data_IF_112119545791
#
_entry.id   IF_112119545791
#
_cell.length_a   1.000
_cell.length_b   1.000
_cell.length_c   1.000
_cell.angle_alpha   90.00
_cell.angle_beta   90.00
_cell.angle_gamma   90.00
#
_symmetry.space_group_name_H-M   'P 1'
#
loop_
_entity.id
_entity.type
_entity.pdbx_description
1 polymer ?
#
# COMPACT_ATOMS: atom_id res chain seq x y z
N UNK A 1 -1.86 -12.26 14.47
CA UNK A 1 -1.05 -11.44 14.62
C UNK A 1 0.44 -11.70 13.89
N UNK A 2 1.11 -10.85 13.32
CA UNK A 2 2.40 -10.74 13.11
C UNK A 2 3.22 -10.18 13.79
N UNK A 3 4.55 -10.71 12.88
CA UNK A 3 6.16 -10.43 14.09
C UNK A 3 5.68 -8.50 14.61
N UNK A 4 5.36 -8.11 13.43
CA UNK A 4 5.13 -6.49 13.29
C UNK A 4 4.12 -5.60 14.45
N UNK A 5 3.09 -6.59 14.45
CA UNK A 5 2.03 -6.27 15.73
C UNK A 5 2.93 -6.55 16.87
N UNK A 6 3.37 -7.01 17.33
CA UNK A 6 4.00 -7.40 18.72
C UNK A 6 5.04 -6.49 18.49
N UNK A 7 5.72 -6.25 17.68
CA UNK A 7 6.75 -5.54 17.67
C UNK A 7 6.17 -3.75 17.86
N UNK A 8 5.21 -3.32 17.28
CA UNK A 8 4.82 -1.54 17.33
C UNK A 8 3.92 -1.80 18.67
N UNK A 9 3.31 -2.76 19.12
CA UNK A 9 2.96 -2.83 20.31
C UNK A 9 3.71 -2.21 21.36
N UNK A 10 4.86 -3.03 21.66
CA UNK A 10 6.34 -2.33 22.20
C UNK A 10 6.84 -1.40 21.97
N UNK A 11 7.19 -1.30 21.08
CA UNK A 11 7.79 0.53 20.48
C UNK A 11 6.22 1.18 21.30
N UNK A 12 5.50 1.35 21.18
CA UNK A 12 4.41 2.06 21.70
C UNK A 12 3.77 1.82 23.01
N UNK A 13 4.39 1.21 23.95
CA UNK A 13 4.40 0.30 25.02
C UNK A 13 2.81 -0.08 25.69
N UNK A 14 2.02 -0.81 24.62
CA UNK A 14 1.09 -1.35 24.51
C UNK A 14 0.72 -2.62 24.42
N UNK A 15 2.19 -3.32 24.95
CA UNK A 15 2.74 -4.42 24.98
C UNK A 15 1.38 -5.30 25.63
N UNK A 16 1.05 -4.93 27.14
CA UNK A 16 0.32 -5.25 28.14
C UNK A 16 -1.77 -5.71 27.57
N UNK A 17 -1.10 -5.57 26.49
CA UNK A 17 -2.90 -5.30 25.90
C UNK A 17 -3.56 -3.79 25.74
N UNK A 18 -4.52 -3.53 24.93
CA UNK A 18 -5.51 -2.08 24.89
C UNK A 18 -6.06 -2.19 26.08
N UNK A 19 -6.13 -0.82 26.82
CA UNK A 19 -7.23 -0.25 27.94
C UNK A 19 -8.14 0.02 27.03
N UNK A 20 -9.35 -0.34 27.06
CA UNK A 20 -10.29 0.58 26.09
C UNK A 20 -11.05 1.28 26.26
N UNK A 21 -10.62 2.27 27.44
CA UNK A 21 -10.72 3.95 27.52
C UNK A 21 -9.58 4.58 26.85
N UNK A 22 -8.55 3.94 27.06
CA UNK A 22 -7.23 4.65 26.41
C UNK A 22 -7.45 4.65 24.89
N UNK A 23 -8.28 3.25 24.34
CA UNK A 23 -8.53 3.18 22.71
C UNK A 23 -9.19 4.23 22.15
N UNK A 24 -10.71 4.20 23.00
CA UNK A 24 -11.19 5.14 23.00
C UNK A 24 -11.22 6.67 22.82
N UNK A 25 -10.02 6.97 23.54
CA UNK A 25 -9.95 8.38 23.60
C UNK A 25 -8.62 8.84 22.43
N UNK A 26 -7.49 7.69 22.44
CA UNK A 26 -6.94 7.27 21.09
C UNK A 26 -8.25 7.58 19.64
N UNK A 27 -9.32 7.31 19.45
CA UNK A 27 -10.11 7.28 18.21
C UNK A 27 -10.68 8.59 18.27
N UNK A 28 -11.17 9.33 19.40
CA UNK A 28 -11.94 10.29 19.68
C UNK A 28 -10.87 11.74 19.29
N UNK A 29 -9.51 11.43 19.56
CA UNK A 29 -8.25 12.59 19.55
C UNK A 29 -8.16 12.62 17.87
N UNK A 30 -8.40 11.48 17.05
CA UNK A 30 -8.03 10.41 15.74
C UNK A 30 -9.03 11.30 14.95
N UNK A 31 -10.30 11.11 15.28
CA UNK A 31 -11.34 11.69 14.91
C UNK A 31 -11.29 13.48 14.75
N UNK A 32 -11.16 13.66 15.81
CA UNK A 32 -10.89 15.35 16.03
C UNK A 32 -10.14 15.60 14.83
N UNK A 33 -8.85 15.11 15.06
CA UNK A 33 -7.54 15.67 14.22
C UNK A 33 -8.15 15.35 12.58
N UNK A 34 -8.97 14.24 12.00
CA UNK A 34 -9.57 14.61 10.47
C UNK A 34 -10.34 15.70 10.38
N UNK A 35 -11.60 15.88 11.63
CA UNK A 35 -11.85 17.02 11.39
C UNK A 35 -11.89 18.23 11.04
N UNK A 36 -10.49 18.57 11.36
CA UNK A 36 -9.67 19.61 11.79
C UNK A 36 -9.19 19.50 10.35
N UNK A 37 -8.69 18.48 9.42
CA UNK A 37 -7.74 18.71 8.42
C UNK A 37 -9.53 18.61 7.45
N UNK A 38 -10.36 18.12 7.44
CA UNK A 38 -11.30 18.37 6.48
C UNK A 38 -12.02 19.67 6.35
N UNK A 39 -12.10 20.33 7.53
CA UNK A 39 -12.00 21.73 7.07
C UNK A 39 -11.16 22.66 6.59
N UNK A 40 -10.10 22.73 7.04
CA UNK A 40 -8.98 23.27 6.05
C UNK A 40 -9.11 22.40 4.30
N UNK A 41 -9.32 21.50 4.44
CA UNK A 41 -9.25 21.34 2.64
C UNK A 41 -10.88 21.90 2.01
N UNK A 42 -11.47 21.87 2.97
CA UNK A 42 -12.89 22.84 2.52
C UNK A 42 -12.62 24.16 1.78
N UNK A 43 -11.87 24.84 2.89
CA UNK A 43 -11.08 26.51 3.16
C UNK A 43 -10.58 26.47 1.35
N UNK A 44 -9.32 24.87 0.97
CA UNK A 44 -8.48 25.16 -0.05
C UNK A 44 -9.59 25.21 -1.34
N UNK A 45 -11.01 23.77 -1.23
CA UNK A 45 -11.68 24.09 -2.59
C UNK A 45 -12.98 25.24 -2.67
N UNK A 46 -12.85 26.26 -1.76
CA UNK A 46 -13.72 27.30 -2.30
C UNK A 46 -13.02 28.16 -2.43
N UNK A 47 -11.46 28.33 -2.01
CA UNK A 47 -10.53 28.88 -2.60
C UNK A 47 -10.36 28.90 -4.29
N UNK A 48 -10.26 27.93 -4.60
CA UNK A 48 -10.14 27.26 -5.88
C UNK A 48 -11.63 27.78 -6.54
N UNK A 49 -12.60 27.85 -6.34
CA UNK A 49 -13.69 28.12 -6.98
C UNK A 49 -14.01 29.84 -6.59
N UNK A 50 -13.48 30.68 -5.91
CA UNK A 50 -13.75 32.05 -5.83
C UNK A 50 -12.73 32.31 -6.59
N UNK A 51 -11.60 31.91 -7.16
CA UNK A 51 -10.71 32.16 -7.95
C UNK A 51 -11.11 31.80 -9.25
N UNK A 52 -12.05 31.06 -9.64
CA UNK A 52 -12.19 30.55 -10.92
C UNK A 52 -11.49 29.78 -11.97
N UNK A 53 -10.19 28.33 -10.35
CA UNK A 53 -9.52 27.64 -11.02
C UNK A 53 -10.01 26.52 -11.02
N UNK A 54 -11.36 25.64 -10.63
CA UNK A 54 -11.83 24.82 -10.11
C UNK A 54 -11.86 23.46 -11.22
N UNK A 55 -12.10 24.09 -12.28
CA UNK A 55 -12.89 23.36 -13.80
C UNK A 55 -11.38 23.73 -14.62
N UNK A 56 -10.32 24.18 -14.07
CA UNK A 56 -8.68 23.27 -14.63
C UNK A 56 -8.03 22.84 -13.68
N UNK A 57 -8.40 22.27 -12.30
CA UNK A 57 -7.44 21.55 -11.62
C UNK A 57 -7.97 20.72 -11.01
N UNK A 58 -6.99 19.67 -11.11
CA UNK A 58 -6.97 17.85 -10.78
C UNK A 58 -6.77 18.18 -9.26
N UNK A 59 -8.17 17.77 -8.80
CA UNK A 59 -7.72 17.45 -7.05
C UNK A 59 -7.86 16.37 -7.00
N UNK A 60 -6.58 15.43 -6.31
CA UNK A 60 -6.41 14.01 -5.75
C UNK A 60 -6.50 13.96 -4.33
N UNK A 61 -7.71 13.34 -2.99
CA UNK A 61 -7.06 12.93 -1.71
C UNK A 61 -6.73 12.06 -1.72
N UNK A 62 -5.68 11.45 -1.23
CA UNK A 62 -5.15 10.20 -0.68
C UNK A 62 -4.31 10.52 0.61
N UNK A 63 -4.26 9.16 1.20
CA UNK A 63 -3.66 9.38 2.31
C UNK A 63 -2.16 8.36 1.69
N UNK A 64 -1.09 8.25 3.11
CA UNK A 64 0.16 7.16 2.23
C UNK A 64 0.12 5.93 3.43
N UNK A 65 -1.01 5.79 4.51
CA UNK A 65 -1.03 4.94 5.25
C UNK A 65 -2.41 4.79 6.09
N UNK A 66 -2.84 3.67 7.27
CA UNK A 66 -3.84 3.95 7.77
C UNK A 66 -3.41 3.48 9.29
N UNK A 67 -4.07 3.50 10.06
CA UNK A 67 -4.07 3.44 11.18
C UNK A 67 -4.79 2.47 12.35
N UNK A 68 -4.01 1.55 13.29
CA UNK A 68 -4.46 0.75 13.46
C UNK A 68 -5.86 0.79 14.79
N UNK A 69 -5.22 1.95 15.63
CA UNK A 69 -6.10 2.44 16.37
C UNK A 69 -7.06 1.35 17.94
N UNK A 70 -6.14 0.10 17.78
CA UNK A 70 -6.64 -0.91 18.51
C UNK A 70 -7.13 -2.01 17.62
N UNK A 71 -7.67 -1.99 16.35
CA UNK A 71 -8.02 -2.89 15.29
C UNK A 71 -6.73 -3.86 15.49
N UNK A 72 -7.57 -5.28 15.58
CA UNK A 72 -6.16 -6.52 15.76
C UNK A 72 -5.58 -6.17 16.89
N UNK A 73 -5.67 -5.89 18.05
CA UNK A 73 -4.94 -5.64 19.18
C UNK A 73 -3.63 -4.64 18.72
N UNK A 74 -3.81 -4.15 18.07
CA UNK A 74 -2.30 -3.22 17.20
C UNK A 74 -2.48 -1.85 17.19
N UNK A 75 -1.27 -1.04 16.87
CA UNK A 75 -1.24 0.12 16.86
C UNK A 75 -0.13 0.59 16.00
N UNK A 76 -0.32 1.43 15.24
CA UNK A 76 0.59 2.01 14.32
C UNK A 76 -0.14 1.74 12.60
N UNK A 77 0.39 1.31 11.88
CA UNK A 77 0.54 0.69 10.55
C UNK A 77 1.26 -0.01 9.71
N UNK A 78 2.24 -0.76 10.82
CA UNK A 78 3.02 -1.66 10.06
C UNK A 78 2.16 -3.07 9.90
N UNK A 79 1.66 -3.08 8.69
CA UNK A 79 1.34 -4.94 8.60
C UNK A 79 0.02 -4.57 7.58
N UNK A 80 -0.56 -5.09 6.87
CA UNK A 80 -1.40 -5.54 5.70
C UNK A 80 -3.10 -5.94 5.73
N UNK A 81 -3.53 -5.23 6.93
CA UNK A 81 -4.69 -5.24 7.60
C UNK A 81 -4.87 -3.93 6.94
N UNK A 82 -6.19 -3.92 6.15
CA UNK A 82 -7.02 -2.99 6.47
C UNK A 82 -7.21 -1.68 6.81
N UNK A 83 -7.08 -1.76 8.09
CA UNK A 83 -6.84 -0.34 8.91
C UNK A 83 -5.70 0.21 9.03
N UNK A 84 -4.75 -0.61 8.60
CA UNK A 84 -3.00 -0.26 8.28
C UNK A 84 -3.68 0.47 6.67
N UNK A 85 -3.67 -0.72 5.74
CA UNK A 85 -3.20 -0.73 4.28
C UNK A 85 -4.62 -0.48 3.37
N UNK A 86 -5.50 0.30 4.06
CA UNK A 86 -7.04 0.39 2.94
C UNK A 86 -6.80 1.13 2.36
N UNK A 87 -5.69 1.71 1.55
CA UNK A 87 -5.44 2.26 0.45
C UNK A 87 -4.70 1.48 -0.52
N UNK A 88 -4.31 0.01 -0.15
CA UNK A 88 -4.22 -0.99 -1.12
C UNK A 88 -5.27 -2.40 -1.42
N UNK A 89 -6.27 -2.03 -0.28
CA UNK A 89 -6.84 -3.34 -0.08
C UNK A 89 -8.45 -2.94 0.09
N UNK A 90 -8.74 -1.92 -0.60
CA UNK A 90 -10.26 -1.56 -1.06
C UNK A 90 -10.07 -0.82 -1.79
N UNK A 91 -10.89 -0.29 -2.73
CA UNK A 91 -11.27 0.34 -3.81
C UNK A 91 -12.21 1.64 -3.42
N UNK A 92 -11.87 2.55 -2.22
CA UNK A 92 -12.60 2.87 -1.63
C UNK A 92 -11.34 4.03 -1.86
N UNK A 93 -10.94 4.18 -2.74
CA UNK A 93 -10.56 6.15 -2.85
C UNK A 93 -11.96 6.40 -3.75
N UNK A 94 -12.47 7.52 -2.86
CA UNK A 94 -12.59 8.58 -3.84
C UNK A 94 -12.30 8.96 -4.70
N UNK A 95 -12.01 8.84 -5.48
CA UNK A 95 -11.74 8.93 -7.12
C UNK A 95 -13.51 9.68 -7.58
N UNK A 96 -13.76 10.60 -6.89
CA UNK A 96 -15.29 11.39 -7.18
C UNK A 96 -15.02 11.52 -8.80
N UNK A 97 -15.41 10.83 -9.65
CA UNK A 97 -16.17 11.05 -10.34
C UNK A 97 -17.36 12.91 -10.20
N UNK A 98 -16.85 13.69 -11.02
CA UNK A 98 -17.85 14.90 -11.10
C UNK A 98 -19.53 14.12 -10.26
N UNK A 99 -20.05 12.94 -10.94
CA UNK A 99 -20.99 12.42 -10.34
C UNK A 99 -21.26 11.52 -8.68
N UNK A 100 -20.03 11.62 -8.09
CA UNK A 100 -19.99 11.26 -6.69
C UNK A 100 -20.25 9.57 -6.99
N UNK A 101 -19.42 8.80 -7.89
CA UNK A 101 -19.88 7.20 -8.06
C UNK A 101 -18.56 6.62 -7.45
N UNK A 102 -18.74 5.41 -6.66
CA UNK A 102 -17.73 4.25 -5.71
C UNK A 102 -17.30 3.51 -6.93
N UNK A 103 -15.60 3.20 -7.36
CA UNK A 103 -15.10 1.74 -8.14
C UNK A 103 -14.81 1.16 -7.49
N UNK A 104 -14.98 -0.24 -7.63
CA UNK A 104 -14.08 -1.56 -7.05
C UNK A 104 -12.90 -1.66 -7.65
N UNK A 105 -12.10 -0.82 -8.59
CA UNK A 105 -11.26 -1.34 -8.97
C UNK A 105 -9.82 -1.51 -8.38
N UNK A 106 -8.97 -1.98 -8.47
CA UNK A 106 -7.72 -2.49 -7.61
C UNK A 106 -6.77 -0.94 -7.73
N UNK A 107 -7.13 -0.48 -7.11
CA UNK A 107 -5.68 0.81 -6.96
C UNK A 107 -4.73 0.95 -6.01
N UNK A 108 -3.90 1.70 -6.27
CA UNK A 108 -2.55 1.83 -5.28
C UNK A 108 -2.01 3.32 -5.38
N UNK A 109 -0.79 3.56 -4.37
CA UNK A 109 -0.53 4.75 -4.12
C UNK A 109 0.28 4.92 -5.27
N UNK A 110 1.08 3.76 -5.81
CA UNK A 110 2.40 3.96 -7.19
C UNK A 110 1.36 4.16 -8.39
N UNK A 111 -0.19 4.68 -8.18
CA UNK A 111 -0.88 5.24 -9.73
C UNK A 111 -1.04 7.03 -9.15
N UNK A 112 -0.43 7.38 -8.42
CA UNK A 112 -0.56 8.55 -8.11
C UNK A 112 0.00 9.48 -9.80
N UNK A 113 1.70 9.00 -9.70
CA UNK A 113 2.32 9.60 -10.91
C UNK A 113 1.72 9.46 -11.94
N UNK A 114 1.65 8.20 -12.69
CA UNK A 114 1.11 7.95 -13.86
C UNK A 114 -0.92 8.86 -14.26
N UNK A 115 -1.10 8.83 -13.18
CA UNK A 115 -2.28 9.58 -12.93
C UNK A 115 -2.30 11.08 -13.71
N UNK A 116 -1.33 12.22 -12.50
CA UNK A 116 -0.82 13.39 -12.55
C UNK A 116 -0.06 13.72 -13.97
N UNK A 117 0.65 12.42 -14.47
CA UNK A 117 1.03 12.31 -15.89
C UNK A 117 0.13 12.74 -16.84
N UNK A 118 -1.21 11.76 -16.92
CA UNK A 118 -2.08 11.42 -17.66
C UNK A 118 -2.98 12.78 -17.73
N UNK A 119 -3.06 13.70 -16.31
CA UNK A 119 -4.09 15.05 -16.84
C UNK A 119 -3.07 16.23 -17.02
N UNK A 120 -1.78 15.99 -16.97
CA UNK A 120 -1.32 17.13 -17.44
C UNK A 120 -0.81 17.15 -18.96
N UNK A 121 -0.47 15.67 -19.22
CA UNK A 121 0.17 15.66 -20.81
C UNK A 121 -1.00 15.31 -21.76
N UNK A 122 -2.11 14.96 -21.44
CA UNK A 122 -3.36 14.60 -22.19
C UNK A 122 -3.22 13.52 -23.15
N UNK A 123 -2.18 12.87 -23.01
CA UNK A 123 -1.75 11.73 -23.82
C UNK A 123 -1.98 10.40 -23.06
N UNK A 124 -1.66 9.55 -23.23
CA UNK A 124 -1.43 7.97 -22.51
C UNK A 124 -0.33 7.89 -22.41
N UNK A 125 0.21 8.06 -20.99
CA UNK A 125 1.67 7.63 -20.22
C UNK A 125 1.84 6.67 -20.40
N UNK A 126 3.64 5.94 -21.16
CA UNK A 126 3.54 4.89 -21.12
C UNK A 126 3.92 4.62 -20.02
N UNK A 127 3.77 3.79 -18.73
CA UNK A 127 3.73 3.53 -17.74
C UNK A 127 4.88 2.39 -17.90
N UNK A 128 5.30 1.19 -18.85
CA UNK A 128 6.47 0.47 -19.09
C UNK A 128 7.48 1.43 -19.85
N UNK A 129 7.91 2.19 -20.74
CA UNK A 129 8.57 3.42 -20.91
C UNK A 129 9.33 4.25 -20.06
N UNK A 130 8.71 4.42 -19.27
CA UNK A 130 8.72 5.34 -17.78
C UNK A 130 8.96 4.86 -16.73
N UNK A 131 9.17 3.19 -16.53
CA UNK A 131 9.57 2.71 -15.40
C UNK A 131 8.56 3.06 -13.93
N UNK A 132 7.38 2.95 -14.29
CA UNK A 132 6.28 3.14 -13.78
C UNK A 132 5.54 1.82 -13.44
N UNK A 133 5.27 1.48 -12.08
CA UNK A 133 4.55 0.42 -11.78
C UNK A 133 3.02 0.58 -11.47
N UNK A 134 2.80 1.64 -11.63
CA UNK A 134 1.25 1.97 -11.32
C UNK A 134 0.22 1.86 -12.70
N UNK A 135 -0.53 2.37 -12.59
CA UNK A 135 -1.93 3.03 -13.49
C UNK A 135 -2.38 4.29 -14.12
N UNK A 136 -2.78 4.72 -14.91
CA UNK A 136 -3.42 6.07 -15.22
C UNK A 136 -4.76 5.62 -14.56
N UNK A 137 -5.13 6.22 -13.57
CA UNK A 137 -6.54 6.06 -13.66
C UNK A 137 -7.86 6.83 -13.68
N UNK A 138 -7.10 8.28 -15.16
CA UNK A 138 -8.01 8.63 -15.67
C UNK A 138 -9.67 7.86 -16.41
N UNK A 139 -8.76 6.91 -17.18
CA UNK A 139 -9.92 6.19 -17.81
C UNK A 139 -10.94 5.33 -16.61
N UNK A 140 -10.81 5.05 -15.36
CA UNK A 140 -11.49 3.98 -14.39
C UNK A 140 -12.35 4.95 -14.24
N UNK A 141 -11.76 6.55 -13.84
CA UNK A 141 -12.66 7.71 -13.28
C UNK A 141 -13.37 7.85 -14.19
N UNK A 142 -13.13 7.65 -15.56
CA UNK A 142 -14.34 7.95 -16.44
C UNK A 142 -15.21 6.96 -16.97
N UNK A 143 -14.86 6.06 -16.69
CA UNK A 143 -15.40 4.53 -17.63
C UNK A 143 -15.35 3.80 -16.45
N UNK A 144 -16.31 3.61 -15.53
CA UNK A 144 -16.38 2.26 -14.61
C UNK A 144 -16.15 0.85 -15.19
N UNK A 145 -16.69 0.59 -16.66
CA UNK A 145 -16.06 -0.96 -17.27
C UNK A 145 -14.59 -0.63 -17.77
N UNK A 146 -13.59 0.58 -17.31
CA UNK A 146 -12.53 0.13 -18.45
C UNK A 146 -11.56 -0.65 -17.16
N UNK A 147 -10.77 -1.79 -17.50
CA UNK A 147 -9.80 -2.51 -17.42
C UNK A 147 -9.28 -2.00 -16.13
N UNK A 148 -9.20 -2.78 -14.97
CA UNK A 148 -8.43 -2.31 -13.65
C UNK A 148 -7.00 -3.43 -13.71
N UNK A 149 -5.62 -3.45 -12.84
CA UNK A 149 -5.31 -4.02 -12.78
C UNK A 149 -6.04 -5.50 -11.72
N UNK A 150 -5.51 -6.73 -12.22
CA UNK A 150 -5.91 -8.16 -11.43
C UNK A 150 -5.82 -7.86 -9.74
N UNK A 151 -3.51 -8.03 -9.84
CA UNK A 151 -3.08 -7.77 -8.50
C UNK A 151 -2.73 -6.95 -8.05
N UNK A 152 -2.32 -6.26 -7.31
CA UNK A 152 -1.88 -5.43 -6.62
C UNK A 152 -0.16 -6.03 -5.88
N UNK A 153 0.51 -5.86 -5.78
CA UNK A 153 1.62 -5.88 -5.02
C UNK A 153 2.40 -4.91 -4.00
N UNK A 154 2.77 -5.60 -2.52
CA UNK A 154 3.15 -4.48 -1.63
C UNK A 154 4.23 -4.86 -0.95
N UNK A 155 5.06 -4.19 -0.59
CA UNK A 155 6.51 -4.61 0.35
C UNK A 155 6.15 -4.08 1.31
N UNK A 156 6.68 -4.41 2.91
CA UNK A 156 6.91 -3.52 3.96
C UNK A 156 8.33 -4.52 4.30
N UNK A 157 9.59 -3.67 4.19
CA UNK A 157 11.05 -4.01 4.48
C UNK A 157 11.25 -5.15 3.53
N UNK A 158 12.51 -5.61 3.72
CA UNK A 158 12.98 -6.23 2.88
C UNK A 158 13.69 -7.72 3.93
N UNK A 159 14.11 -8.92 3.30
CA UNK A 159 15.15 -9.88 3.52
C UNK A 159 13.81 -10.84 4.31
N UNK A 160 14.96 -10.81 6.34
CA UNK A 160 14.33 -11.38 7.34
C UNK A 160 13.16 -10.84 7.95
N UNK A 161 13.20 -9.46 7.43
CA UNK A 161 12.14 -8.61 8.26
C UNK A 161 10.70 -8.25 6.89
N UNK A 162 11.05 -8.69 5.65
CA UNK A 162 9.78 -8.31 4.99
C UNK A 162 8.85 -9.21 4.91
N UNK A 163 7.51 -7.98 4.80
CA UNK A 163 6.12 -8.53 4.40
C UNK A 163 5.88 -8.26 2.95
N UNK A 164 5.40 -9.29 2.59
CA UNK A 164 5.13 -9.35 1.14
C UNK A 164 3.67 -9.71 0.65
N UNK A 165 3.29 -8.46 -0.10
CA UNK A 165 1.54 -8.84 -0.05
C UNK A 165 1.53 -9.37 -1.55
N UNK A 166 0.76 -10.12 -2.49
CA UNK A 166 -0.15 -9.76 -3.26
C UNK A 166 -1.77 -9.92 -2.96
N UNK A 167 -2.38 -9.61 -3.68
CA UNK A 167 -3.70 -8.86 -3.28
C UNK A 167 -4.39 -9.07 -5.01
N UNK A 168 -5.68 -9.54 -5.13
CA UNK A 168 -6.74 -9.18 -5.68
C UNK A 168 -8.32 -8.98 -5.35
N UNK A 169 -9.31 -8.82 -6.34
CA UNK A 169 -10.11 -8.15 -5.39
C UNK A 169 -10.86 -9.40 -4.20
N UNK A 170 -10.85 -9.88 -4.52
CA UNK A 170 -11.53 -11.22 -3.55
C UNK A 170 -10.82 -12.08 -1.98
N UNK A 171 -9.17 -12.06 -2.57
CA UNK A 171 -8.38 -12.22 -1.94
C UNK A 171 -6.85 -11.18 -1.43
N UNK A 172 -6.33 -11.65 -0.14
CA UNK A 172 -5.03 -10.78 0.38
C UNK A 172 -4.24 -11.98 0.45
N UNK A 173 -3.05 -12.05 0.17
CA UNK A 173 -2.13 -13.13 0.50
C UNK A 173 -1.00 -12.37 1.22
N UNK A 174 -0.27 -12.91 1.89
CA UNK A 174 0.59 -11.93 3.00
C UNK A 174 1.78 -13.03 3.20
N UNK A 175 3.02 -13.19 2.68
CA UNK A 175 4.36 -13.85 3.41
C UNK A 175 4.66 -13.23 4.25
N UNK A 176 5.14 -13.57 5.39
CA UNK A 176 5.78 -12.96 6.63
C UNK A 176 7.42 -13.61 6.60
N UNK A 177 8.43 -12.83 6.56
CA UNK A 177 9.43 -13.34 6.29
C UNK A 177 9.91 -13.47 7.97
N UNK A 178 9.53 -12.67 8.84
CA UNK A 178 10.04 -13.26 9.88
C UNK A 178 9.06 -13.86 11.09
N UNK A 179 8.18 -14.01 10.39
CA UNK A 179 7.31 -15.27 11.55
C UNK A 179 7.33 -16.45 10.27
N UNK A 180 8.30 -17.01 9.52
CA UNK A 180 8.03 -17.86 8.14
C UNK A 180 6.39 -18.56 7.68
N UNK A 181 6.05 -17.24 7.76
CA UNK A 181 4.24 -17.70 7.53
C UNK A 181 3.34 -17.15 6.39
N UNK A 182 2.58 -17.90 6.17
CA UNK A 182 1.71 -17.46 4.74
C UNK A 182 0.29 -17.09 5.50
N UNK A 183 0.03 -15.92 5.57
CA UNK A 183 -1.51 -15.46 5.39
C UNK A 183 -2.29 -15.18 4.74
N UNK A 184 -3.73 -16.00 4.13
CA UNK A 184 -4.74 -15.56 3.03
C UNK A 184 -5.85 -15.58 3.94
N UNK A 185 -6.53 -14.36 3.40
CA UNK A 185 -7.57 -13.65 4.00
C UNK A 185 -8.33 -12.99 3.35
N UNK A 186 -10.06 -13.67 3.25
CA UNK A 186 -10.96 -13.26 2.27
C UNK A 186 -11.26 -11.65 2.27
N UNK A 187 -11.02 -11.13 1.40
CA UNK A 187 -12.04 -9.91 0.89
C UNK A 187 -13.46 -9.92 1.24
N UNK A 188 -14.05 -9.28 1.59
CA UNK A 188 -15.45 -9.31 0.90
C UNK A 188 -15.96 -8.39 -0.27
N UNK A 189 -16.60 -8.83 -1.25
CA UNK A 189 -16.99 -8.22 -2.22
C UNK A 189 -18.30 -7.12 -2.30
N UNK A 190 -19.14 -7.29 -1.17
CA UNK A 190 -20.44 -6.84 -1.22
C UNK A 190 -20.50 -7.26 0.54
N UNK A 191 -21.55 -6.80 0.92
CA UNK A 191 -21.90 -6.61 2.30
C UNK A 191 -22.76 -7.92 2.58
N UNK A 192 -22.34 -8.46 2.95
CA UNK A 192 -22.67 -10.27 3.33
C UNK A 192 -22.43 -10.75 5.04
N UNK A 193 -22.87 -11.74 5.49
CA UNK A 193 -22.35 -12.70 6.67
C UNK A 193 -21.06 -12.86 6.60
N UNK A 194 -20.56 -13.66 5.09
CA UNK A 194 -19.77 -14.09 4.78
C UNK A 194 -18.43 -13.47 4.54
N UNK A 195 -18.20 -12.11 4.89
CA UNK A 195 -16.90 -11.68 4.95
C UNK A 195 -16.13 -11.00 6.09
N UNK A 196 -15.14 -11.64 5.96
CA UNK A 196 -14.75 -10.97 6.92
C UNK A 196 -14.05 -9.85 7.37
N UNK A 197 -15.26 -9.11 7.86
CA UNK A 197 -15.07 -7.18 8.02
C UNK A 197 -13.73 -6.86 8.04
N UNK A 198 -13.33 -8.24 9.18
CA UNK A 198 -12.36 -7.77 10.55
C UNK A 198 -10.84 -8.47 10.52
N UNK A 199 -10.70 -9.18 8.85
CA UNK A 199 -9.76 -9.63 8.83
C UNK A 199 -8.75 -10.73 9.82
N UNK A 200 -9.45 -11.40 10.71
CA UNK A 200 -9.51 -12.12 11.54
C UNK A 200 -9.40 -13.77 11.24
N UNK A 201 -9.57 -14.16 9.66
CA UNK A 201 -9.71 -15.48 9.49
C UNK A 201 -8.58 -15.56 8.49
N UNK A 202 -7.98 -16.44 8.82
CA UNK A 202 -6.77 -16.84 7.99
C UNK A 202 -6.76 -18.24 7.08
N UNK A 203 -6.75 -18.48 6.00
CA UNK A 203 -7.09 -19.62 5.12
C UNK A 203 -6.02 -20.09 4.41
N UNK A 204 -4.69 -19.72 5.00
CA UNK A 204 -3.32 -20.39 4.46
C UNK A 204 -3.56 -21.40 4.60
N UNK A 205 -3.70 -22.42 5.70
CA UNK A 205 -3.85 -23.32 5.86
C UNK A 205 -5.25 -24.52 6.04
N UNK A 206 -6.88 -23.74 5.23
CA UNK A 206 -7.38 -23.84 5.32
C UNK A 206 -8.03 -25.19 4.19
N UNK A 207 -8.98 -25.97 4.12
CA UNK A 207 -8.82 -27.41 3.43
C UNK A 207 -10.18 -26.70 2.08
N UNK A 208 -10.19 -25.20 2.43
CA UNK A 208 -10.71 -25.43 1.31
C UNK A 208 -10.10 -24.79 -0.10
N UNK A 209 -10.67 -25.41 -1.04
CA UNK A 209 -10.12 -25.36 -2.33
C UNK A 209 -10.04 -24.26 -3.27
N UNK A 210 -11.23 -23.53 -3.18
CA UNK A 210 -10.83 -21.78 -3.68
C UNK A 210 -9.89 -20.78 -2.93
N UNK A 211 -9.66 -21.50 -1.29
CA UNK A 211 -8.97 -20.68 -1.16
C UNK A 211 -7.12 -21.23 -1.17
N UNK A 212 -7.06 -22.25 -1.55
CA UNK A 212 -5.88 -23.17 -1.90
C UNK A 212 -5.43 -22.77 -3.58
N UNK A 213 -6.37 -22.40 -3.95
CA UNK A 213 -6.62 -21.77 -5.50
C UNK A 213 -5.88 -20.21 -5.69
N UNK A 214 -6.74 -19.74 -4.86
CA UNK A 214 -6.00 -18.62 -4.70
C UNK A 214 -4.62 -18.17 -3.84
N UNK A 215 -4.48 -18.86 -2.92
CA UNK A 215 -3.11 -19.10 -2.11
C UNK A 215 -2.09 -18.83 -3.35
N UNK A 216 -1.88 -20.12 -4.04
CA UNK A 216 -1.09 -20.38 -4.97
C UNK A 216 -1.55 -19.53 -6.21
N UNK A 217 -2.25 -18.88 -6.81
CA UNK A 217 -2.52 -17.73 -7.91
C UNK A 217 -1.20 -16.65 -7.36
N UNK A 218 -2.00 -15.97 -5.99
CA UNK A 218 -1.52 -14.98 -5.52
C UNK A 218 -0.13 -14.97 -5.70
N UNK A 219 0.39 -16.14 -4.67
CA UNK A 219 1.88 -16.08 -4.48
C UNK A 219 2.87 -16.50 -5.45
N UNK A 220 2.05 -17.07 -6.75
CA UNK A 220 2.82 -17.34 -8.33
C UNK A 220 3.20 -15.82 -8.71
N UNK A 221 2.30 -14.97 -8.80
CA UNK A 221 1.80 -13.56 -8.83
C UNK A 221 2.92 -12.86 -8.52
N UNK A 222 3.28 -13.13 -7.09
CA UNK A 222 4.28 -12.22 -6.22
C UNK A 222 5.40 -13.08 -7.07
N UNK A 223 5.68 -13.88 -6.90
CA UNK A 223 6.83 -14.35 -7.46
C UNK A 223 7.47 -14.54 -8.75
N UNK A 224 6.58 -13.62 -9.75
CA UNK A 224 6.84 -13.59 -10.61
C UNK A 224 7.40 -12.50 -10.84
N UNK A 225 6.29 -11.25 -10.11
CA UNK A 225 7.14 -9.69 -10.59
C UNK A 225 7.95 -9.77 -10.00
N UNK A 226 8.66 -10.50 -8.52
CA UNK A 226 10.07 -9.81 -8.30
C UNK A 226 11.14 -10.85 -9.01
N UNK A 227 10.89 -11.95 -9.69
CA UNK A 227 11.49 -12.55 -10.21
C UNK A 227 11.57 -11.60 -11.51
N UNK A 228 10.44 -10.67 -12.15
CA UNK A 228 10.67 -10.07 -13.70
C UNK A 228 11.24 -8.52 -13.41
N UNK A 229 11.00 -8.06 -11.86
CA UNK A 229 11.98 -6.93 -11.38
C UNK A 229 13.25 -7.19 -10.87
N UNK A 230 14.06 -8.58 -11.03
CA UNK A 230 14.94 -8.85 -10.67
C UNK A 230 15.52 -8.48 -9.23
N UNK A 231 14.10 -8.82 -8.17
CA UNK A 231 14.35 -8.68 -6.67
C UNK A 231 14.10 -10.18 -6.17
N UNK A 232 15.67 -10.24 -6.32
CA UNK A 232 15.92 -11.73 -5.92
C UNK A 232 16.05 -12.21 -3.94
N UNK A 233 16.44 -11.33 -3.51
CA UNK A 233 16.45 -11.39 -2.24
C UNK A 233 15.21 -12.23 -1.38
N UNK A 234 14.02 -12.12 -1.59
CA UNK A 234 12.74 -12.71 -0.81
C UNK A 234 12.63 -14.16 -1.63
N UNK A 235 13.57 -14.26 -2.44
CA UNK A 235 13.52 -15.68 -3.77
C UNK A 235 14.28 -16.75 -3.68
N UNK A 236 13.66 -18.21 -3.41
CA UNK A 236 14.58 -19.27 -3.65
C UNK A 236 14.12 -20.26 -4.67
N UNK A 237 14.77 -20.29 -5.58
CA UNK A 237 14.36 -21.15 -6.88
C UNK A 237 14.75 -22.61 -6.28
N UNK A 238 14.93 -22.93 -4.93
CA UNK A 238 14.98 -24.96 -4.68
C UNK A 238 13.62 -24.78 -3.81
N UNK A 239 13.57 -23.99 -2.73
CA UNK A 239 11.74 -23.65 -2.28
C UNK A 239 10.96 -24.26 -3.06
N UNK A 240 10.02 -24.99 -3.01
CA UNK A 240 9.02 -25.17 -3.49
C UNK A 240 7.87 -24.27 -4.00
N UNK A 241 7.88 -23.41 -3.34
CA UNK A 241 6.72 -22.04 -3.33
C UNK A 241 7.60 -20.88 -4.18
N UNK A 242 8.89 -21.01 -4.30
CA UNK A 242 9.71 -20.00 -4.82
C UNK A 242 10.40 -18.65 -3.38
N UNK A 243 9.39 -18.76 -2.43
CA UNK A 243 10.01 -17.80 -1.65
C UNK A 243 10.81 -18.63 -0.66
N UNK A 244 11.94 -17.88 -0.49
CA UNK A 244 13.37 -18.21 0.35
C UNK A 244 12.27 -17.76 2.04
N UNK A 245 13.29 -18.84 2.58
CA UNK A 245 13.01 -18.84 4.28
C UNK A 245 14.35 -18.15 5.36
N UNK A 246 13.45 -16.96 6.22
CA UNK A 246 14.67 -16.80 6.80
C UNK A 246 13.84 -17.41 8.11
N UNK A 247 15.74 -17.19 8.84
CA UNK A 247 15.32 -17.83 10.27
C UNK A 247 14.72 -16.68 11.39
N UNK A 248 13.56 -17.31 12.13
CA UNK A 248 12.94 -16.27 13.04
C UNK A 248 13.88 -15.19 13.68
N UNK A 249 13.99 -14.24 13.94
CA UNK A 249 14.51 -13.54 14.61
C UNK A 249 14.26 -13.85 16.44
N UNK A 250 15.81 -13.64 16.75
CA UNK A 250 16.23 -13.76 18.20
C UNK A 250 15.65 -13.30 19.22
N UNK A 251 14.75 -12.16 18.71
CA UNK A 251 14.22 -10.86 19.74
C UNK A 251 12.88 -10.51 18.87
N UNK A 252 11.56 -10.65 19.05
CA UNK A 252 10.27 -9.96 18.23
C UNK A 252 10.78 -8.38 17.98
N UNK A 253 11.85 -7.49 19.24
CA UNK A 253 11.79 -6.34 19.31
C UNK A 253 13.19 -6.07 19.25
N UNK A 254 13.92 -6.82 18.66
CA UNK A 254 15.80 -6.70 18.10
C UNK A 254 15.83 -6.09 16.77
N UNK A 255 16.56 -4.95 16.52
CA UNK A 255 16.54 -4.21 15.56
C UNK A 255 15.62 -2.84 15.02
N UNK A 256 15.72 -1.84 15.62
CA UNK A 256 15.33 -0.82 14.84
C UNK A 256 16.43 0.31 14.96
N UNK A 257 17.56 0.21 15.44
CA UNK A 257 19.15 0.63 15.55
C UNK A 257 19.81 1.13 14.30
N UNK A 258 19.06 -0.06 13.08
CA UNK A 258 19.68 0.23 11.75
C UNK A 258 18.95 0.50 11.21
N UNK A 259 17.65 0.60 11.11
CA UNK A 259 16.83 1.38 9.97
C UNK A 259 16.48 2.50 10.30
N UNK A 260 16.59 3.03 11.90
CA UNK A 260 16.37 4.82 11.79
C UNK A 260 17.92 5.35 11.91
N UNK A 261 18.81 4.58 11.55
CA UNK A 261 20.60 5.05 11.08
C UNK A 261 20.11 5.56 9.75
N UNK A 262 19.35 4.52 8.88
CA UNK A 262 19.38 5.21 7.61
C UNK A 262 19.18 6.91 7.43
N UNK A 263 19.63 7.43 7.75
CA UNK A 263 19.69 8.75 7.15
C UNK A 263 18.46 9.49 6.43
N UNK A 264 18.42 10.61 6.92
CA UNK A 264 17.04 11.92 6.55
C UNK A 264 17.23 11.62 5.12
N UNK A 265 17.94 11.12 4.34
CA UNK A 265 18.10 11.18 2.97
C UNK A 265 17.48 9.91 2.10
N UNK A 266 16.64 8.46 2.79
CA UNK A 266 16.36 7.62 2.91
C UNK A 266 14.64 7.91 3.05
N UNK A 267 14.29 9.03 3.49
CA UNK A 267 12.83 9.31 3.40
C UNK A 267 12.25 9.16 2.27
N UNK A 268 13.04 9.34 1.56
CA UNK A 268 12.27 9.75 -0.01
C UNK A 268 11.62 8.52 -0.98
N UNK A 269 11.86 7.61 -0.51
CA UNK A 269 11.16 6.07 -0.94
C UNK A 269 10.01 5.14 -0.21
N UNK A 270 9.36 6.24 -1.05
CA UNK A 270 7.58 5.68 -0.54
C UNK A 270 6.89 4.57 -1.76
N UNK A 271 7.93 4.11 -2.22
CA UNK A 271 7.19 3.70 -3.55
C UNK A 271 7.77 2.13 -4.14
N UNK A 272 7.28 1.26 -5.03
CA UNK A 272 7.86 0.03 -5.19
C UNK A 272 9.02 0.84 -6.37
N UNK A 273 10.46 0.58 -6.16
CA UNK A 273 11.30 0.51 -7.01
C UNK A 273 12.50 -0.93 -6.12
N UNK A 274 11.57 -1.79 -6.86
CA UNK A 274 12.22 -3.60 -6.20
C UNK A 274 13.95 -3.26 -6.57
N UNK A 275 14.36 -3.20 -5.49
CA UNK A 275 15.91 -3.21 -5.27
C UNK A 275 16.59 -3.68 -5.98
N UNK A 276 17.06 -3.16 -7.21
CA UNK A 276 18.05 -3.74 -8.54
C UNK A 276 19.16 -3.73 -7.63
N UNK A 277 19.54 -5.05 -6.82
CA UNK A 277 20.95 -5.25 -6.81
C UNK A 277 21.44 -4.27 -5.84
N UNK A 278 22.28 -4.69 -4.69
CA UNK A 278 23.22 -4.18 -3.55
C UNK A 278 24.52 -3.69 -4.52
N UNK A 279 23.92 -2.70 -5.07
CA UNK A 279 25.41 -2.02 -5.95
C UNK A 279 25.66 -0.84 -6.01
N UNK A 280 23.98 0.16 -6.29
CA UNK A 280 24.43 1.18 -6.58
C UNK A 280 24.43 2.36 -5.27
N UNK A 281 25.42 3.33 -5.50
CA UNK A 281 25.17 4.25 -4.31
C UNK A 281 24.40 4.94 -4.04
N UNK A 282 23.28 4.64 -2.92
CA UNK A 282 22.42 5.48 -2.27
C UNK A 282 22.71 7.33 -2.69
N UNK A 283 23.46 7.49 -2.59
CA UNK A 283 23.74 9.46 -2.63
C UNK A 283 23.83 9.75 -4.72
N UNK A 284 23.83 8.68 -5.44
CA UNK A 284 23.31 8.96 -6.87
C UNK A 284 21.83 9.44 -7.16
N UNK A 285 21.81 10.94 -6.50
CA UNK A 285 20.53 11.07 -7.03
C UNK A 285 20.49 11.16 -8.37
N UNK A 286 19.26 10.65 -9.70
CA UNK A 286 19.07 11.00 -10.41
C UNK A 286 19.19 12.22 -11.18
N UNK A 287 20.19 12.62 -12.25
CA UNK A 287 20.35 13.75 -12.50
C UNK A 287 18.76 14.64 -13.16
N UNK A 288 18.97 16.12 -12.51
CA UNK A 288 17.71 16.62 -12.36
C UNK A 288 17.35 17.21 -13.98
N UNK A 289 18.40 17.00 -15.08
CA UNK A 289 18.00 16.75 -16.06
C UNK A 289 17.21 15.84 -16.72
N UNK A 290 16.77 14.98 -15.93
CA UNK A 290 15.31 14.14 -16.76
C UNK A 290 13.87 14.85 -16.88
N UNK A 291 14.11 15.63 -16.33
CA UNK A 291 12.46 16.71 -15.46
C UNK A 291 12.47 17.85 -15.63
N UNK A 292 13.24 17.92 -17.13
CA UNK A 292 12.85 19.43 -17.90
C UNK A 292 11.63 19.52 -18.66
N UNK A 293 10.63 20.10 -17.96
CA UNK A 293 9.31 20.73 -18.26
C UNK A 293 9.28 21.44 -19.64
N UNK A 294 9.04 21.43 -21.05
CA UNK A 294 9.57 22.28 -21.89
C UNK A 294 8.82 23.73 -20.79
N UNK A 295 9.59 25.11 -20.79
CA UNK A 295 8.87 26.14 -20.43
C UNK A 295 7.58 26.38 -21.10
N UNK A 296 6.19 26.37 -20.78
CA UNK A 296 5.25 26.41 -20.64
C UNK A 296 4.90 28.67 -21.23
N UNK A 297 6.07 29.23 -20.71
CA UNK A 297 6.10 30.67 -21.23
C UNK A 297 7.77 31.03 -22.20
N UNK A 298 7.98 30.39 -23.12
CA UNK A 298 9.07 30.70 -23.95
C UNK A 298 7.70 31.21 -25.67
N UNK A 299 8.59 32.30 -25.38
CA UNK A 299 7.88 33.55 -26.47
C UNK A 299 8.97 33.05 -27.91
#
# INVERSE_FOLDING_TARGET
HTHYHVRQNRFKWTDAGPDDHLVRLMRSYYAASVSFVDHWVGQILDTLELLNLRENTLVLYVADHGEYLGDHHAFGKRGYHDPACRKCSRPRQDVRDPAGEVRDHLVGLVDVVPTILGAADGAHVDVRANDLDGMDLLDVARDGSAPGREVLIGQLAEGPLGLYLAMDPTWKYVYSAPDDREYLIRRGTHDGPEVDWNECDDFATSDDHEASEALARLRSALVSRFGSDGYVTPLDASDRHGLRRFPAPSKPWAEFDEMERISVVARGWQYARWNRGAGQDPRAAPSLAAYRFPDPLGG
#
